data_IF_355614867783
#
_entry.id   IF_355614867783
#
_cell.length_a   1.000
_cell.length_b   1.000
_cell.length_c   1.000
_cell.angle_alpha   90.00
_cell.angle_beta   90.00
_cell.angle_gamma   90.00
#
_symmetry.space_group_name_H-M   'P 1'
#
loop_
_entity.id
_entity.type
_entity.pdbx_description
1 polymer ?
#
# COMPACT_ATOMS: atom_id res chain seq x y z
N UNK A 1 21.53 34.85 -11.69
CA UNK A 1 21.36 33.48 -11.93
C UNK A 1 21.98 32.57 -10.64
N UNK A 2 21.01 32.04 -9.85
CA UNK A 2 21.80 31.15 -9.14
C UNK A 2 22.00 29.91 -9.73
N UNK A 3 23.08 29.21 -9.91
CA UNK A 3 22.91 28.14 -10.38
C UNK A 3 22.89 26.94 -9.71
N UNK A 4 22.08 26.07 -9.79
CA UNK A 4 21.64 24.99 -9.10
C UNK A 4 22.88 23.97 -9.15
N UNK A 5 23.50 24.11 -7.86
CA UNK A 5 24.78 23.16 -7.48
C UNK A 5 24.37 21.67 -8.09
N UNK A 6 25.51 21.27 -9.05
CA UNK A 6 25.50 20.18 -9.94
C UNK A 6 25.10 18.89 -8.94
N UNK A 7 24.62 18.59 -9.11
CA UNK A 7 24.46 16.86 -8.41
C UNK A 7 25.27 16.19 -8.25
N UNK A 8 25.63 15.35 -7.21
CA UNK A 8 26.53 14.15 -7.47
C UNK A 8 26.20 13.27 -8.83
N UNK A 9 26.80 13.21 -9.28
CA UNK A 9 27.25 12.01 -10.68
C UNK A 9 25.93 10.42 -9.73
N UNK A 10 26.54 10.49 -8.56
CA UNK A 10 26.15 9.16 -7.77
C UNK A 10 24.62 8.93 -7.48
N UNK A 11 23.95 10.25 -7.70
CA UNK A 11 22.33 10.93 -7.81
C UNK A 11 21.89 10.63 -8.89
N UNK A 12 22.49 11.33 -10.64
CA UNK A 12 21.90 11.17 -11.44
C UNK A 12 22.11 9.72 -11.74
N UNK A 13 23.33 9.26 -11.68
CA UNK A 13 22.73 7.42 -11.53
C UNK A 13 21.48 6.41 -10.69
N UNK A 14 21.59 6.92 -9.79
CA UNK A 14 20.49 6.31 -9.11
C UNK A 14 19.12 6.97 -9.68
N UNK A 15 18.77 8.14 -10.34
CA UNK A 15 17.79 8.50 -10.84
C UNK A 15 17.81 7.79 -12.50
N UNK A 16 18.65 7.28 -13.31
CA UNK A 16 18.98 7.49 -14.39
C UNK A 16 17.85 6.61 -15.15
N UNK A 17 17.88 5.18 -14.24
CA UNK A 17 16.41 4.62 -14.87
C UNK A 17 14.89 5.14 -14.49
N UNK A 18 14.68 6.25 -14.26
CA UNK A 18 13.68 6.89 -13.69
C UNK A 18 13.27 7.98 -14.48
N UNK A 19 14.34 8.58 -15.11
CA UNK A 19 14.63 9.93 -15.66
C UNK A 19 13.33 10.55 -16.75
N UNK A 20 13.38 9.69 -17.21
CA UNK A 20 12.46 8.80 -18.82
C UNK A 20 11.14 9.23 -18.81
N UNK A 21 10.09 9.13 -17.21
CA UNK A 21 9.15 9.30 -16.93
C UNK A 21 9.08 10.69 -16.50
N UNK A 22 10.02 11.77 -16.66
CA UNK A 22 9.52 12.79 -16.27
C UNK A 22 10.21 14.17 -17.66
N UNK A 23 9.13 15.36 -18.00
CA UNK A 23 10.02 16.08 -18.90
C UNK A 23 11.01 17.27 -17.88
N UNK A 24 11.95 17.20 -18.95
CA UNK A 24 13.40 17.86 -18.73
C UNK A 24 12.97 18.72 -17.43
N UNK A 25 12.14 19.85 -17.70
CA UNK A 25 12.11 20.97 -16.24
C UNK A 25 11.42 20.09 -15.24
N UNK A 26 10.83 18.78 -15.38
CA UNK A 26 10.36 18.53 -14.54
C UNK A 26 10.62 17.69 -13.74
N UNK A 27 11.80 16.78 -14.64
CA UNK A 27 12.72 16.20 -13.90
C UNK A 27 14.07 16.32 -12.87
N UNK A 28 14.67 17.77 -13.83
CA UNK A 28 15.50 18.91 -12.36
C UNK A 28 14.68 19.13 -11.43
N UNK A 29 13.71 19.51 -11.59
CA UNK A 29 12.92 19.94 -9.85
C UNK A 29 12.86 18.37 -9.10
N UNK A 30 12.22 17.31 -9.85
CA UNK A 30 12.27 16.03 -9.19
C UNK A 30 13.74 15.43 -8.40
N UNK A 31 15.14 15.70 -8.95
CA UNK A 31 16.34 15.65 -8.69
C UNK A 31 16.37 16.21 -7.45
N UNK A 32 16.73 17.21 -7.40
CA UNK A 32 16.50 18.42 -6.04
C UNK A 32 15.25 17.97 -5.11
N UNK A 33 14.30 18.05 -5.09
CA UNK A 33 13.40 17.13 -4.29
C UNK A 33 13.74 15.98 -3.61
N UNK A 34 14.33 15.08 -4.50
CA UNK A 34 14.62 13.53 -3.88
C UNK A 34 16.07 13.63 -3.16
N UNK A 35 17.16 14.68 -3.86
CA UNK A 35 18.48 14.98 -2.86
C UNK A 35 17.94 15.34 -1.63
N UNK A 36 17.52 16.70 -1.66
CA UNK A 36 17.36 17.36 -0.47
C UNK A 36 15.99 16.38 0.28
N UNK A 37 15.42 15.74 -0.08
CA UNK A 37 14.63 14.61 1.03
C UNK A 37 15.61 13.81 1.51
N UNK A 38 16.42 13.42 0.86
CA UNK A 38 17.66 12.88 1.52
C UNK A 38 18.21 13.02 2.78
N UNK A 39 18.87 14.41 2.33
CA UNK A 39 19.89 15.13 2.94
C UNK A 39 18.47 15.70 3.75
N UNK A 40 18.01 16.08 4.17
CA UNK A 40 17.03 16.84 4.93
C UNK A 40 16.55 16.19 6.77
N UNK A 41 16.99 16.67 7.51
CA UNK A 41 16.99 16.42 8.35
C UNK A 41 15.36 16.40 9.01
N UNK A 42 15.01 15.62 9.77
CA UNK A 42 13.47 15.84 10.28
C UNK A 42 12.21 15.67 9.30
N UNK A 43 11.52 16.80 9.38
CA UNK A 43 10.30 16.39 8.25
C UNK A 43 11.15 17.10 6.82
N UNK A 44 11.00 16.41 5.78
CA UNK A 44 11.31 16.03 4.45
C UNK A 44 10.05 17.08 3.83
N UNK A 45 9.03 18.39 4.39
CA UNK A 45 9.09 19.60 3.29
C UNK A 45 9.68 19.90 2.41
N UNK A 46 8.74 20.31 1.45
CA UNK A 46 9.50 20.84 -0.02
C UNK A 46 10.42 21.94 0.46
N UNK A 47 9.58 22.97 1.65
CA UNK A 47 10.70 24.09 2.47
C UNK A 47 11.98 23.95 3.11
N UNK A 48 12.01 22.66 3.73
CA UNK A 48 12.80 22.18 3.87
C UNK A 48 14.07 21.77 3.03
N UNK A 49 13.46 20.73 2.50
CA UNK A 49 14.42 19.89 1.05
C UNK A 49 14.95 21.62 0.53
N UNK A 50 14.32 22.59 -0.04
CA UNK A 50 15.04 23.68 -0.87
C UNK A 50 16.09 24.11 0.12
N UNK A 51 15.77 24.36 1.23
CA UNK A 51 16.73 24.83 2.20
C UNK A 51 18.28 24.37 2.24
N UNK A 52 17.89 22.97 2.87
CA UNK A 52 19.00 22.11 2.64
C UNK A 52 19.89 22.20 1.10
N UNK A 53 18.89 22.43 0.31
CA UNK A 53 19.81 22.31 -1.48
C UNK A 53 20.08 23.57 -1.45
N UNK A 54 20.50 24.79 -0.76
CA UNK A 54 20.86 26.12 -0.89
C UNK A 54 19.53 26.70 -1.82
N UNK A 55 18.32 26.48 -1.98
CA UNK A 55 17.11 27.15 -2.45
C UNK A 55 15.80 27.90 -1.94
N UNK A 56 16.33 28.05 -0.58
CA UNK A 56 15.51 28.74 0.42
C UNK A 56 14.83 29.66 0.25
N UNK A 57 15.54 30.45 -0.87
CA UNK A 57 14.97 32.17 -1.56
C UNK A 57 15.07 32.08 -3.05
N UNK A 58 14.96 30.71 -3.47
CA UNK A 58 14.41 30.75 -4.63
C UNK A 58 13.22 31.11 -5.37
N UNK A 59 12.61 32.35 -6.27
CA UNK A 59 11.69 32.93 -6.16
C UNK A 59 10.86 31.73 -7.00
N UNK A 60 11.20 31.21 -7.18
CA UNK A 60 10.33 30.42 -8.33
C UNK A 60 10.09 29.10 -7.14
N UNK A 61 9.62 29.00 -6.18
CA UNK A 61 9.75 27.78 -5.16
C UNK A 61 8.35 27.12 -5.29
N UNK A 62 7.71 27.69 -6.20
CA UNK A 62 6.39 27.03 -6.43
C UNK A 62 6.45 26.34 -7.11
N UNK A 63 7.04 25.84 -8.04
CA UNK A 63 7.46 25.39 -9.27
C UNK A 63 8.02 23.89 -8.77
N UNK A 64 8.81 23.63 -7.53
CA UNK A 64 8.71 22.37 -6.49
C UNK A 64 7.44 21.86 -5.93
N UNK A 65 6.53 22.54 -5.70
CA UNK A 65 5.57 22.18 -5.10
C UNK A 65 4.68 21.57 -6.38
N UNK A 66 4.48 22.18 -7.21
CA UNK A 66 3.81 21.75 -8.61
C UNK A 66 3.95 20.38 -9.38
N UNK A 67 5.65 19.58 -9.03
CA UNK A 67 6.01 18.37 -9.32
C UNK A 67 4.81 17.89 -8.56
N UNK A 68 4.74 18.15 -7.35
CA UNK A 68 3.63 16.88 -6.39
C UNK A 68 2.11 17.18 -6.63
N UNK A 69 1.46 18.54 -7.02
CA UNK A 69 0.42 18.30 -7.34
C UNK A 69 -0.20 18.90 -8.49
N UNK A 70 0.40 19.17 -9.54
CA UNK A 70 0.01 19.65 -11.13
C UNK A 70 1.21 19.48 -12.14
N UNK A 71 2.09 18.89 -11.98
CA UNK A 71 2.69 18.59 -12.76
C UNK A 71 2.20 16.84 -13.74
N UNK A 72 2.30 16.85 -14.66
CA UNK A 72 1.74 15.51 -15.43
C UNK A 72 2.52 14.53 -15.34
N UNK A 73 3.04 13.60 -14.60
CA UNK A 73 3.85 12.68 -14.60
C UNK A 73 2.72 11.03 -13.80
N UNK A 74 3.25 9.90 -14.29
CA UNK A 74 2.35 8.65 -13.87
C UNK A 74 3.16 8.13 -12.63
N UNK A 75 2.66 8.20 -11.43
CA UNK A 75 2.66 7.10 -10.19
C UNK A 75 2.86 6.25 -10.76
N UNK A 76 1.77 5.17 -11.39
CA UNK A 76 1.84 4.10 -11.82
C UNK A 76 3.31 3.49 -12.38
N UNK A 77 4.11 4.32 -13.55
CA UNK A 77 4.90 4.51 -14.02
C UNK A 77 6.08 4.12 -13.44
N UNK A 78 6.31 5.51 -12.49
CA UNK A 78 7.24 5.48 -11.55
C UNK A 78 7.32 4.04 -10.53
N UNK A 79 6.01 3.68 -9.91
CA UNK A 79 6.29 2.64 -9.16
C UNK A 79 6.61 1.13 -9.70
N UNK A 80 5.96 0.96 -11.28
CA UNK A 80 6.98 -0.23 -11.66
C UNK A 80 8.49 -0.30 -11.92
N UNK A 81 8.45 0.74 -12.55
CA UNK A 81 9.90 1.01 -12.45
C UNK A 81 11.11 0.71 -11.49
N UNK A 82 10.59 1.41 -10.31
CA UNK A 82 10.96 1.52 -9.19
C UNK A 82 11.27 -0.33 -8.20
N UNK A 83 9.62 -0.60 -8.76
CA UNK A 83 9.74 -2.27 -8.38
C UNK A 83 10.71 -3.12 -9.08
N UNK A 84 10.67 -2.36 -10.14
CA UNK A 84 11.81 -3.53 -11.49
C UNK A 84 13.24 -3.32 -10.53
N UNK A 85 13.76 -1.90 -10.54
CA UNK A 85 14.81 -1.87 -9.64
C UNK A 85 15.12 -2.64 -8.44
N UNK A 86 14.15 -2.29 -7.46
CA UNK A 86 14.43 -2.89 -5.72
C UNK A 86 14.42 -4.26 -6.24
N UNK A 87 13.55 -4.97 -7.38
CA UNK A 87 13.83 -6.74 -7.51
C UNK A 87 15.11 -6.73 -7.98
N UNK A 88 15.18 -6.23 -9.13
CA UNK A 88 16.90 -6.26 -9.40
C UNK A 88 18.27 -6.42 -8.51
N UNK A 89 17.81 -5.57 -7.36
CA UNK A 89 18.81 -5.23 -6.43
C UNK A 89 19.06 -6.20 -5.39
N UNK A 90 17.53 -6.72 -4.83
CA UNK A 90 17.77 -7.28 -3.74
C UNK A 90 16.96 -8.47 -3.92
N UNK A 91 16.09 -8.70 -4.96
CA UNK A 91 15.53 -10.17 -4.55
C UNK A 91 15.80 -10.84 -6.60
N UNK A 92 17.30 -11.05 -7.21
CA UNK A 92 17.45 -11.91 -8.17
C UNK A 92 16.36 -12.58 -8.75
N UNK A 93 16.04 -13.15 -7.62
CA UNK A 93 15.70 -14.67 -8.13
C UNK A 93 14.64 -15.36 -6.73
N UNK A 94 14.02 -16.34 -6.68
CA UNK A 94 12.83 -16.93 -5.24
C UNK A 94 11.59 -16.07 -5.93
N UNK A 95 10.90 -15.89 -4.87
CA UNK A 95 9.63 -15.62 -4.48
C UNK A 95 9.57 -14.59 -4.21
N UNK A 96 8.97 -13.22 -5.03
CA UNK A 96 8.43 -11.92 -4.21
C UNK A 96 7.36 -11.77 -3.38
N UNK A 97 8.10 -11.30 -2.12
CA UNK A 97 7.47 -10.98 -1.23
C UNK A 97 7.08 -9.79 -1.19
N UNK A 98 5.62 -9.45 -0.61
CA UNK A 98 5.46 -8.12 -0.56
C UNK A 98 4.21 -7.84 0.79
N UNK A 99 4.58 -6.77 1.51
CA UNK A 99 3.89 -6.22 2.60
C UNK A 99 2.91 -5.57 1.72
N UNK A 100 1.65 -5.76 2.47
CA UNK A 100 0.25 -4.51 2.16
C UNK A 100 -0.18 -4.39 3.40
N UNK A 101 -0.39 -2.84 3.79
CA UNK A 101 -0.31 -2.51 5.20
C UNK A 101 -1.22 -0.88 4.91
N UNK A 102 -1.71 -0.36 6.06
CA UNK A 102 -2.92 0.60 5.40
C UNK A 102 -2.29 1.67 7.11
N UNK A 103 -2.42 3.02 6.82
CA UNK A 103 -1.75 3.89 7.45
C UNK A 103 -2.64 4.95 7.58
N UNK A 104 -3.01 5.32 9.17
CA UNK A 104 -3.82 7.09 9.12
C UNK A 104 -2.80 8.15 9.54
N UNK A 105 -3.05 8.85 8.28
CA UNK A 105 -2.38 10.28 8.60
C UNK A 105 -3.61 10.56 8.96
N UNK A 106 -3.03 11.80 10.15
CA UNK A 106 -3.92 12.34 11.11
C UNK A 106 -3.98 13.84 10.77
N UNK A 107 -4.84 13.86 10.01
CA UNK A 107 -5.23 15.32 9.77
C UNK A 107 -6.51 16.38 9.77
N UNK A 108 -6.37 17.39 10.45
CA UNK A 108 -7.66 18.46 11.25
C UNK A 108 -7.61 19.49 10.24
N UNK A 109 -7.03 19.69 9.01
CA UNK A 109 -7.31 21.17 8.33
C UNK A 109 -8.48 20.94 7.70
N UNK A 110 -9.31 21.94 7.65
CA UNK A 110 -10.47 22.22 6.83
C UNK A 110 -10.92 21.79 4.86
N UNK A 111 -9.51 22.56 4.52
CA UNK A 111 -9.34 22.70 2.96
C UNK A 111 -9.02 21.42 3.22
N UNK A 112 -8.59 20.05 3.43
CA UNK A 112 -8.35 18.55 3.30
C UNK A 112 -9.69 17.88 2.51
N UNK A 113 -9.70 18.08 1.03
CA UNK A 113 -10.92 17.52 0.61
C UNK A 113 -11.23 15.91 0.67
N UNK A 114 -10.16 15.12 0.54
CA UNK A 114 -10.49 13.83 0.93
C UNK A 114 -10.05 13.41 2.45
N UNK A 115 -9.64 14.14 3.10
CA UNK A 115 -9.93 13.70 4.58
C UNK A 115 -11.50 12.89 5.00
N UNK A 116 -11.22 12.47 5.51
CA UNK A 116 -12.35 11.37 6.55
C UNK A 116 -12.25 10.93 7.91
N UNK A 117 -13.03 10.28 8.32
CA UNK A 117 -13.20 9.78 9.74
C UNK A 117 -12.80 8.18 10.27
N UNK A 118 -11.76 8.02 10.67
CA UNK A 118 -11.66 6.15 11.04
C UNK A 118 -11.14 6.34 12.12
N UNK A 119 -11.31 4.87 12.46
CA UNK A 119 -10.46 4.21 13.82
C UNK A 119 -9.06 4.52 13.59
N UNK A 120 -8.66 5.47 14.87
CA UNK A 120 -7.36 5.19 15.39
C UNK A 120 -6.62 4.02 15.51
N UNK A 121 -5.82 3.24 14.68
CA UNK A 121 -5.66 1.92 15.22
C UNK A 121 -4.64 2.22 16.16
N UNK A 122 -3.72 3.09 16.90
CA UNK A 122 -3.11 3.55 17.77
C UNK A 122 -3.67 3.82 18.90
N UNK A 123 -4.55 4.52 19.30
CA UNK A 123 -5.50 4.75 20.06
C UNK A 123 -6.55 4.24 20.47
N UNK A 124 -6.94 3.15 19.72
CA UNK A 124 -8.06 2.33 19.93
C UNK A 124 -7.78 0.91 20.52
N UNK A 125 -8.35 0.35 21.37
CA UNK A 125 -8.16 -1.31 22.27
C UNK A 125 -9.31 -1.80 21.91
N UNK A 126 -9.69 -2.95 22.40
CA UNK A 126 -10.87 -3.81 22.55
C UNK A 126 -11.75 -3.24 23.01
N UNK A 127 -11.93 -2.34 23.94
CA UNK A 127 -12.54 -1.89 24.65
C UNK A 127 -12.88 -0.46 24.69
N UNK A 128 -11.95 0.03 23.68
CA UNK A 128 -12.11 1.76 23.82
C UNK A 128 -12.14 1.78 22.21
N UNK A 129 -12.85 2.46 22.13
CA UNK A 129 -12.73 2.82 20.31
C UNK A 129 -12.49 4.68 20.13
N UNK A 130 -11.25 4.74 19.35
CA UNK A 130 -11.25 5.99 19.36
C UNK A 130 -11.12 6.61 18.19
N UNK A 131 -11.69 7.47 17.45
CA UNK A 131 -11.82 8.25 15.80
C UNK A 131 -11.02 9.15 16.03
N UNK A 132 -10.08 9.21 14.66
CA UNK A 132 -9.68 9.84 14.35
C UNK A 132 -9.69 10.53 13.00
N UNK A 133 -10.05 11.99 13.18
CA UNK A 133 -9.78 12.61 11.24
C UNK A 133 -8.49 12.59 10.88
N UNK A 134 -8.30 12.02 9.23
CA UNK A 134 -7.37 12.15 8.55
C UNK A 134 -7.73 11.46 7.28
N UNK A 135 -6.17 11.47 6.67
CA UNK A 135 -6.02 10.24 5.66
C UNK A 135 -5.46 9.14 5.86
N UNK A 136 -6.39 8.41 4.69
CA UNK A 136 -5.89 6.85 4.58
C UNK A 136 -5.12 6.62 3.65
N UNK A 137 -4.54 5.82 4.06
CA UNK A 137 -2.89 5.36 2.53
C UNK A 137 -3.09 3.66 3.01
N UNK A 138 -2.69 3.39 1.74
CA UNK A 138 -2.53 2.38 1.17
C UNK A 138 -1.46 2.04 0.61
N UNK A 139 -0.36 1.11 1.36
CA UNK A 139 0.78 0.76 0.70
C UNK A 139 0.97 -0.45 0.97
N UNK A 140 1.28 -0.84 -0.41
CA UNK A 140 2.33 -1.83 -0.83
C UNK A 140 3.77 -1.74 -1.41
N UNK A 141 4.68 -2.72 -0.29
CA UNK A 141 5.90 -2.20 -0.27
C UNK A 141 6.54 -3.97 -0.32
N UNK A 142 8.07 -3.80 -1.06
CA UNK A 142 8.46 -5.03 -1.74
C UNK A 142 9.13 -5.21 -0.11
N UNK A 143 8.67 -6.54 0.71
CA UNK A 143 9.72 -6.86 1.78
C UNK A 143 10.94 -7.52 1.07
N UNK A 144 12.56 -6.99 1.31
CA UNK A 144 13.64 -7.07 0.68
C UNK A 144 14.23 -7.70 1.65
N UNK A 145 15.29 -8.81 1.52
CA UNK A 145 16.48 -8.78 2.66
C UNK A 145 17.55 -7.51 2.15
N UNK A 146 18.04 -6.56 3.18
CA UNK A 146 19.48 -5.83 3.00
C UNK A 146 19.96 -6.14 3.69
N UNK A 147 21.48 -6.43 2.81
CA UNK A 147 22.39 -7.08 3.55
C UNK A 147 23.28 -6.44 4.66
N UNK A 148 23.43 -5.10 4.46
CA UNK A 148 24.00 -4.43 5.17
C UNK A 148 23.31 -3.81 6.47
N UNK A 149 22.22 -4.29 6.28
CA UNK A 149 21.31 -3.90 7.68
C UNK A 149 20.95 -5.21 8.53
N UNK A 150 21.15 -6.15 7.81
CA UNK A 150 21.16 -7.52 8.28
C UNK A 150 19.45 -8.51 8.67
N UNK A 151 18.72 -7.74 8.29
CA UNK A 151 17.06 -7.62 7.68
C UNK A 151 16.44 -7.30 7.09
N UNK A 152 14.92 -8.12 7.02
CA UNK A 152 14.22 -7.65 5.98
C UNK A 152 13.75 -6.37 6.03
N UNK A 153 13.52 -5.08 5.18
CA UNK A 153 12.71 -4.16 4.98
C UNK A 153 11.99 -3.77 3.92
N UNK A 154 10.97 -3.59 4.70
CA UNK A 154 9.97 -2.88 3.77
C UNK A 154 9.95 -1.91 2.93
N UNK A 155 10.36 -1.79 1.68
CA UNK A 155 10.61 -0.98 0.56
C UNK A 155 9.20 -0.20 0.42
N UNK A 156 8.65 0.73 -0.07
CA UNK A 156 7.23 1.11 -0.40
C UNK A 156 7.75 1.32 -1.61
N UNK A 157 6.68 0.56 -2.69
CA UNK A 157 6.77 0.61 -3.83
C UNK A 157 5.61 1.50 -4.85
N UNK A 158 4.12 1.15 -3.75
CA UNK A 158 2.83 1.66 -4.68
C UNK A 158 1.91 1.89 -3.44
N UNK A 159 1.67 3.76 -3.25
CA UNK A 159 1.05 3.68 -2.19
C UNK A 159 -0.13 4.46 -3.32
N UNK A 160 -1.21 4.75 -2.61
CA UNK A 160 -2.77 4.93 -2.83
C UNK A 160 -3.40 5.45 -1.90
N UNK A 161 -3.76 6.37 -1.83
CA UNK A 161 -5.16 7.43 -0.84
C UNK A 161 -5.92 6.40 -1.25
N UNK A 162 -7.18 6.20 -0.01
CA UNK A 162 -8.23 5.30 0.17
C UNK A 162 -8.85 6.56 0.85
N UNK A 163 -10.24 7.13 0.69
CA UNK A 163 -11.03 8.25 0.78
C UNK A 163 -12.29 7.54 1.22
N UNK A 164 -12.84 7.91 2.28
CA UNK A 164 -14.20 7.76 2.73
C UNK A 164 -15.09 7.26 1.66
N UNK A 165 -16.09 6.41 2.53
CA UNK A 165 -17.15 6.69 1.51
C UNK A 165 -18.03 7.92 1.57
N UNK A 166 -18.12 8.95 1.88
CA UNK A 166 -18.74 10.03 2.56
C UNK A 166 -18.12 10.72 1.12
N UNK A 167 -16.39 10.79 1.38
CA UNK A 167 -15.95 11.93 0.21
C UNK A 167 -16.36 11.45 -1.07
N UNK A 168 -16.22 9.51 -1.50
CA UNK A 168 -16.92 9.58 -2.82
C UNK A 168 -18.11 9.99 -3.26
N UNK A 169 -19.32 9.77 -2.57
CA UNK A 169 -20.65 10.26 -2.69
C UNK A 169 -20.55 11.58 -3.01
N UNK A 170 -19.85 12.17 -1.93
CA UNK A 170 -20.00 13.60 -2.12
C UNK A 170 -19.40 14.21 -3.61
N UNK A 171 -18.83 13.69 -4.39
CA UNK A 171 -18.57 13.65 -5.54
C UNK A 171 -18.87 12.84 -6.49
N UNK A 172 -20.15 12.30 -6.71
CA UNK A 172 -20.68 11.16 -7.51
C UNK A 172 -19.77 10.20 -7.83
N UNK A 173 -18.88 9.83 -7.22
CA UNK A 173 -17.86 8.67 -7.06
C UNK A 173 -17.77 6.83 -6.78
N UNK A 174 -18.06 5.94 -7.87
CA UNK A 174 -18.39 4.73 -7.16
C UNK A 174 -17.40 4.34 -5.48
N UNK A 175 -17.62 4.40 -4.61
CA UNK A 175 -16.89 3.82 -3.25
C UNK A 175 -16.37 2.57 -3.89
N UNK A 176 -14.77 2.65 -4.01
CA UNK A 176 -13.54 1.91 -3.05
C UNK A 176 -13.60 0.98 -2.00
N UNK A 177 -14.21 0.33 -1.57
CA UNK A 177 -13.09 0.11 -0.49
C UNK A 177 -11.64 -0.40 0.21
N UNK A 178 -11.18 -0.38 1.04
CA UNK A 178 -9.67 -0.47 1.57
C UNK A 178 -8.78 -2.39 0.37
N UNK A 179 -10.56 -3.41 0.48
CA UNK A 179 -10.13 -4.55 -0.04
C UNK A 179 -9.50 -4.17 -1.24
N UNK A 180 -10.54 -3.35 -2.22
CA UNK A 180 -10.60 -3.03 -3.56
C UNK A 180 -9.31 -2.71 -4.12
N UNK A 181 -9.19 -1.36 -3.22
CA UNK A 181 -7.53 -1.32 -3.15
C UNK A 181 -6.38 -2.02 -3.16
N UNK A 182 -6.38 -3.04 -2.07
CA UNK A 182 -5.45 -4.16 -2.18
C UNK A 182 -5.70 -4.56 -3.35
N UNK A 183 -6.95 -5.68 -3.58
CA UNK A 183 -6.71 -6.34 -4.72
C UNK A 183 -6.26 -5.87 -5.64
N UNK A 184 -6.56 -4.51 -6.40
CA UNK A 184 -5.96 -3.56 -7.56
C UNK A 184 -4.27 -3.61 -7.31
N UNK A 185 -3.84 -3.44 -6.52
CA UNK A 185 -2.49 -3.21 -6.09
C UNK A 185 -1.68 -4.72 -5.90
N UNK A 186 -2.06 -6.00 -5.64
CA UNK A 186 -1.74 -6.87 -5.81
C UNK A 186 -1.70 -7.77 -7.38
N UNK A 187 -3.01 -7.25 -7.53
CA UNK A 187 -2.86 -7.39 -9.53
C UNK A 187 -2.29 -6.72 -10.04
N UNK A 188 -2.03 -5.50 -9.64
CA UNK A 188 -0.94 -4.95 -10.23
C UNK A 188 0.36 -5.46 -10.37
N UNK A 189 0.74 -5.65 -9.49
CA UNK A 189 2.18 -6.12 -9.12
C UNK A 189 2.50 -7.48 -9.94
N UNK A 190 1.29 -8.11 -9.88
CA UNK A 190 1.71 -9.41 -10.45
C UNK A 190 1.85 -9.66 -12.42
N UNK A 191 1.13 -8.27 -12.42
CA UNK A 191 1.16 -7.69 -14.17
C UNK A 191 2.46 -7.52 -14.36
N UNK A 192 2.78 -6.42 -13.69
CA UNK A 192 4.57 -5.75 -13.98
C UNK A 192 5.45 -6.82 -13.54
N UNK A 193 5.50 -8.01 -12.75
CA UNK A 193 6.23 -9.54 -12.86
C UNK A 193 5.49 -10.11 -13.08
N UNK A 194 5.69 -10.58 -14.63
CA UNK A 194 4.93 -11.86 -15.10
C UNK A 194 6.09 -13.16 -15.05
N UNK A 195 5.65 -14.49 -14.40
CA UNK A 195 6.56 -15.39 -14.51
C UNK A 195 7.34 -15.15 -13.28
N UNK A 196 7.34 -14.39 -12.03
CA UNK A 196 7.73 -14.59 -10.33
C UNK A 196 6.61 -14.59 -9.96
N UNK A 197 6.69 -16.03 -8.79
CA UNK A 197 6.03 -16.15 -7.65
C UNK A 197 5.76 -15.11 -6.55
N UNK A 198 4.62 -14.32 -6.16
CA UNK A 198 4.47 -13.61 -5.48
C UNK A 198 3.57 -14.03 -4.13
N UNK A 199 4.17 -13.44 -3.03
CA UNK A 199 3.56 -14.07 -2.07
C UNK A 199 3.68 -12.48 -1.43
N UNK A 200 1.87 -12.32 -0.99
CA UNK A 200 1.32 -11.27 0.11
C UNK A 200 1.16 -11.53 1.39
N UNK A 201 2.10 -10.92 2.15
CA UNK A 201 2.30 -10.36 3.58
C UNK A 201 0.77 -9.66 3.99
N UNK A 202 0.15 -9.94 4.94
CA UNK A 202 -0.96 -8.87 5.18
C UNK A 202 -1.50 -8.71 6.60
N UNK A 203 -2.31 -7.92 7.39
CA UNK A 203 -2.32 -8.05 8.16
C UNK A 203 -4.03 -8.64 8.51
N UNK A 204 -4.94 -9.03 9.66
CA UNK A 204 -5.88 -9.42 9.28
C UNK A 204 -7.02 -8.72 8.91
N UNK A 205 -6.83 -7.16 8.41
CA UNK A 205 -8.06 -6.32 8.00
C UNK A 205 -8.44 -7.16 6.27
N UNK A 206 -7.13 -7.84 5.69
CA UNK A 206 -6.91 -8.09 4.57
C UNK A 206 -7.35 -9.92 4.85
N UNK A 207 -7.91 -10.32 5.75
CA UNK A 207 -8.40 -11.49 5.59
C UNK A 207 -9.70 -12.29 5.12
N UNK A 208 -10.10 -11.45 4.07
CA UNK A 208 -11.72 -11.16 3.67
C UNK A 208 -12.00 -11.68 2.50
N UNK A 209 -12.89 -12.96 2.60
CA UNK A 209 -12.43 -14.11 1.57
C UNK A 209 -12.93 -13.82 -0.18
N UNK A 210 -13.49 -12.67 -0.26
CA UNK A 210 -13.63 -12.42 -1.17
C UNK A 210 -12.53 -11.73 -2.21
N UNK A 211 -11.36 -11.38 -1.38
CA UNK A 211 -10.32 -10.72 -1.74
C UNK A 211 -9.49 -12.02 -2.60
N UNK A 212 -9.41 -12.87 -1.15
CA UNK A 212 -8.49 -14.27 -0.97
C UNK A 212 -9.10 -14.93 -2.44
N UNK A 213 -10.15 -15.42 -2.18
CA UNK A 213 -10.81 -15.98 -3.86
C UNK A 213 -10.48 -15.48 -5.05
N UNK A 214 -10.29 -14.40 -4.89
CA UNK A 214 -9.94 -13.18 -6.28
C UNK A 214 -8.92 -13.54 -6.29
N UNK A 215 -8.04 -13.21 -5.45
CA UNK A 215 -6.18 -13.16 -5.72
C UNK A 215 -5.46 -14.39 -6.04
N UNK A 216 -6.27 -15.49 -4.95
CA UNK A 216 -5.20 -16.77 -4.90
C UNK A 216 -4.78 -17.11 -6.07
N UNK A 217 -5.45 -17.24 -7.42
CA UNK A 217 -4.77 -17.83 -8.32
C UNK A 217 -3.78 -16.99 -9.25
N UNK A 218 -3.17 -15.95 -8.67
CA UNK A 218 -1.86 -15.25 -8.97
C UNK A 218 -1.04 -14.50 -8.04
N UNK A 219 -1.62 -14.98 -6.59
CA UNK A 219 -0.96 -14.46 -5.81
C UNK A 219 -1.09 -15.08 -4.78
N UNK A 220 0.14 -15.80 -3.69
CA UNK A 220 -0.15 -16.26 -2.85
C UNK A 220 -0.39 -15.17 -1.17
N UNK A 221 -1.26 -15.81 -0.79
CA UNK A 221 -1.58 -14.27 0.33
C UNK A 221 -1.63 -15.34 1.58
N UNK A 222 -0.51 -14.29 2.34
CA UNK A 222 -0.33 -15.20 4.12
C UNK A 222 -1.19 -13.62 4.92
N UNK A 223 -1.91 -14.44 5.50
CA UNK A 223 -2.83 -13.81 6.85
C UNK A 223 -3.29 -14.02 7.75
N UNK A 224 -3.51 -13.65 8.63
CA UNK A 224 -3.77 -14.06 10.24
C UNK A 224 -5.52 -14.02 10.24
N UNK A 225 -6.01 -14.87 10.28
CA UNK A 225 -7.62 -14.81 9.79
C UNK A 225 -8.01 -14.43 11.59
N UNK A 226 -9.30 -13.69 12.10
CA UNK A 226 -9.51 -13.26 13.04
C UNK A 226 -10.38 -14.52 13.76
N UNK A 227 -9.81 -14.99 15.17
CA UNK A 227 -10.46 -16.01 15.71
C UNK A 227 -12.12 -15.28 16.26
N UNK A 228 -12.47 -14.64 15.80
CA UNK A 228 -14.20 -14.28 16.10
C UNK A 228 -14.31 -14.00 15.17
N UNK A 229 -13.92 -14.35 13.57
CA UNK A 229 -14.36 -14.22 12.39
C UNK A 229 -15.61 -15.28 12.25
N UNK A 230 -16.99 -14.35 12.06
CA UNK A 230 -17.77 -14.85 11.25
C UNK A 230 -17.61 -16.26 9.90
N UNK A 231 -17.52 -17.13 10.14
CA UNK A 231 -17.66 -18.01 9.14
C UNK A 231 -19.32 -19.06 8.85
N UNK A 232 -19.16 -19.49 7.69
CA UNK A 232 -20.58 -20.01 7.31
C UNK A 232 -20.13 -20.75 6.67
N UNK A 233 -20.85 -22.12 6.42
CA UNK A 233 -20.92 -22.77 5.29
C UNK A 233 -21.25 -22.47 3.82
N UNK A 234 -20.85 -23.36 2.72
CA UNK A 234 -21.48 -22.88 1.34
C UNK A 234 -22.90 -22.77 1.48
N UNK A 235 -23.33 -21.68 0.92
CA UNK A 235 -24.78 -21.78 0.61
C UNK A 235 -25.64 -22.89 -0.38
N UNK A 236 -26.73 -23.28 0.17
CA UNK A 236 -27.16 -24.45 0.02
C UNK A 236 -27.59 -24.06 -2.05
N UNK A 237 -27.65 -24.65 -2.94
CA UNK A 237 -27.70 -24.67 -3.98
C UNK A 237 -29.35 -23.88 -4.17
N UNK A 238 -29.57 -22.99 -4.92
CA UNK A 238 -31.22 -22.54 -5.35
C UNK A 238 -32.06 -24.04 -5.84
N UNK A 239 -32.95 -24.30 -5.00
CA UNK A 239 -33.95 -25.34 -5.81
C UNK A 239 -34.84 -24.76 -6.85
N UNK A 240 -34.81 -25.01 -8.06
CA UNK A 240 -36.05 -24.94 -8.90
C UNK A 240 -37.38 -24.63 -8.25
N UNK A 241 -38.30 -23.61 -8.54
CA UNK A 241 -39.79 -23.54 -7.71
C UNK A 241 -39.23 -22.74 -6.53
N UNK A 242 -37.85 -22.50 -5.94
CA UNK A 242 -38.11 -21.95 -4.80
C UNK A 242 -38.42 -20.28 -5.20
N UNK A 243 -38.97 -19.67 -3.99
CA UNK A 243 -40.05 -18.06 -4.10
C UNK A 243 -38.35 -17.63 -3.14
N UNK A 244 -37.98 -16.29 -3.94
CA UNK A 244 -37.21 -15.17 -2.65
C UNK A 244 -36.06 -15.48 -3.30
N UNK A 245 -35.11 -14.19 -2.89
CA UNK A 245 -33.61 -14.30 -3.14
C UNK A 245 -32.79 -15.46 -2.83
N UNK A 246 -31.57 -16.08 -3.73
CA UNK A 246 -30.68 -17.32 -3.33
C UNK A 246 -30.13 -16.89 -1.92
N UNK A 247 -30.25 -18.23 -1.16
CA UNK A 247 -29.38 -17.45 0.17
C UNK A 247 -27.40 -17.46 -0.39
N UNK A 248 -26.79 -16.52 0.24
CA UNK A 248 -25.54 -15.98 -0.58
C UNK A 248 -24.58 -17.13 0.58
N UNK A 249 -25.13 -17.63 1.88
CA UNK A 249 -24.19 -18.27 3.10
C UNK A 249 -25.29 -19.29 3.84
N UNK A 250 -24.49 -20.29 3.89
CA UNK A 250 -25.26 -21.47 4.56
C UNK A 250 -25.45 -21.16 6.04
N UNK A 251 -24.94 -22.32 6.75
CA UNK A 251 -25.24 -22.67 8.28
C UNK A 251 -23.75 -21.83 8.33
N UNK A 252 -24.40 -20.92 9.99
CA UNK A 252 -23.18 -20.02 10.88
C UNK A 252 -22.41 -21.53 11.20
N UNK A 253 -20.87 -21.36 11.39
CA UNK A 253 -19.90 -22.05 11.74
C UNK A 253 -19.60 -21.42 13.33
N UNK A 254 -18.91 -22.29 14.07
CA UNK A 254 -18.85 -21.97 15.38
C UNK A 254 -17.25 -21.09 15.09
N UNK A 255 -16.94 -19.62 15.76
CA UNK A 255 -16.03 -19.16 16.28
C UNK A 255 -14.55 -19.93 16.28
N UNK A 256 -13.76 -19.58 15.12
CA UNK A 256 -12.46 -19.70 15.44
C UNK A 256 -11.69 -20.32 16.88
N UNK A 257 -11.84 -19.28 17.99
CA UNK A 257 -12.04 -19.39 19.23
C UNK A 257 -12.31 -20.75 20.03
N UNK A 258 -13.63 -20.66 19.79
CA UNK A 258 -14.38 -22.13 19.88
C UNK A 258 -13.87 -23.72 19.71
N UNK A 259 -13.44 -23.02 18.41
CA UNK A 259 -12.50 -24.49 17.97
C UNK A 259 -11.36 -24.71 18.00
N UNK A 260 -10.85 -23.56 18.45
CA UNK A 260 -9.09 -23.65 19.48
C UNK A 260 -9.53 -24.76 20.25
N UNK A 261 -10.21 -23.94 21.43
CA UNK A 261 -10.66 -24.46 22.41
C UNK A 261 -11.10 -26.07 22.61
N UNK A 262 -12.00 -26.63 21.88
CA UNK A 262 -12.93 -28.22 21.15
C UNK A 262 -11.41 -28.82 21.58
N UNK A 263 -11.74 -29.61 22.10
CA UNK A 263 -10.81 -30.98 22.41
C UNK A 263 -10.94 -32.21 21.18
N UNK A 264 -12.13 -31.77 20.55
CA UNK A 264 -11.89 -33.20 19.08
C UNK A 264 -11.61 -32.47 17.89
N UNK A 265 -11.18 -30.87 17.98
CA UNK A 265 -10.28 -30.75 16.99
C UNK A 265 -9.52 -31.14 15.94
N UNK A 266 -9.51 -31.75 15.61
CA UNK A 266 -8.36 -32.58 14.38
C UNK A 266 -7.44 -31.93 14.00
N UNK A 267 -5.98 -32.05 14.42
CA UNK A 267 -4.89 -31.33 13.96
C UNK A 267 -4.09 -31.65 13.15
N UNK A 268 -3.91 -31.31 11.97
CA UNK A 268 -2.65 -32.01 11.10
C UNK A 268 -1.29 -30.53 11.26
N UNK A 269 -0.40 -31.68 11.16
CA UNK A 269 1.25 -31.06 11.21
C UNK A 269 1.20 -30.90 9.66
N UNK A 270 1.69 -29.63 9.24
CA UNK A 270 1.97 -29.02 8.08
C UNK A 270 2.99 -28.57 7.78
N UNK A 271 3.93 -28.59 7.22
CA UNK A 271 5.51 -28.63 6.99
C UNK A 271 5.66 -27.55 5.58
N UNK A 272 5.81 -26.49 5.57
CA UNK A 272 5.91 -25.66 4.55
C UNK A 272 7.59 -25.58 3.73
N UNK A 273 8.20 -25.93 3.48
CA UNK A 273 9.28 -25.85 2.61
C UNK A 273 9.15 -24.08 2.48
N UNK A 274 10.46 -23.94 2.93
CA UNK A 274 11.51 -22.12 3.02
C UNK A 274 10.22 -21.17 3.93
N UNK A 275 9.54 -21.53 4.89
CA UNK A 275 9.45 -20.65 5.80
C UNK A 275 10.12 -20.59 6.74
#
# INVERSE_FOLDING_TARGET
>A
MTTAAALPASVERWMAGLIDLFSPRTCQQVLVLVAGAVLAPGRRTVTAVLRVMGLGQAPDFTTYHRVLNRNVWSGAALARRLLGLLVRAFVPSGPIVVGLDDTLERRRGSRIAAKGIYRDPVRSSHSHFVKASGLRWLSLMLLAPVPWAGRVWALPVLTALAPSERYHRQRGLRHKTLLDWGRQMLLQVRRWLPGRHIVAVTDSSFAALDLLATVRRQVCVVTRLRLDANLFDPAPPHRPGQIGRPRRKGKPQPKLAQRLAHTDTSWQRVTVPDW
#
